data_IF_388966757055
#
_entry.id   IF_388966757055
#
_cell.length_a   1.000
_cell.length_b   1.000
_cell.length_c   1.000
_cell.angle_alpha   90.00
_cell.angle_beta   90.00
_cell.angle_gamma   90.00
#
_symmetry.space_group_name_H-M   'P 1'
#
loop_
_entity.id
_entity.type
_entity.pdbx_description
1 polymer ?
#
# COMPACT_ATOMS: atom_id res chain seq x y z
N UNK A 1 -5.56 -2.81 -27.43
CA UNK A 1 -5.85 -2.67 -26.21
C UNK A 1 -7.15 -3.13 -25.82
N UNK A 2 -7.24 -3.99 -24.76
CA UNK A 2 -8.60 -4.18 -24.15
C UNK A 2 -9.86 -3.24 -23.77
N UNK A 3 -10.79 -3.61 -23.76
CA UNK A 3 -11.86 -2.39 -23.15
C UNK A 3 -11.98 -2.28 -21.86
N UNK A 4 -11.33 -3.22 -20.82
CA UNK A 4 -11.07 -2.96 -19.66
C UNK A 4 -9.65 -1.85 -19.73
N UNK A 5 -8.71 -1.69 -20.06
CA UNK A 5 -7.75 -0.95 -20.38
C UNK A 5 -8.02 0.45 -20.62
N UNK A 6 -9.16 0.90 -21.47
CA UNK A 6 -9.60 1.61 -21.46
C UNK A 6 -10.54 2.55 -20.51
N UNK A 7 -11.43 1.46 -20.09
CA UNK A 7 -11.86 2.30 -18.59
C UNK A 7 -11.05 2.58 -17.55
N UNK A 8 -9.67 2.11 -17.16
CA UNK A 8 -9.05 2.05 -16.49
C UNK A 8 -8.07 3.14 -16.35
N UNK A 9 -7.97 3.81 -18.04
CA UNK A 9 -7.60 5.11 -18.39
C UNK A 9 -8.62 6.24 -18.06
N UNK A 10 -9.64 6.17 -18.48
CA UNK A 10 -10.60 6.87 -18.05
C UNK A 10 -11.14 7.33 -16.99
N UNK A 11 -10.56 6.40 -16.02
CA UNK A 11 -10.79 6.64 -14.42
C UNK A 11 -9.95 7.47 -13.95
N UNK A 12 -8.36 6.92 -14.15
CA UNK A 12 -7.58 7.64 -14.57
C UNK A 12 -7.24 8.97 -14.58
N UNK A 13 -7.54 9.33 -15.61
CA UNK A 13 -7.99 10.70 -16.02
C UNK A 13 -9.41 11.64 -15.76
N UNK A 14 -9.98 11.02 -15.10
CA UNK A 14 -11.38 11.61 -14.60
C UNK A 14 -10.61 11.69 -12.81
N UNK A 15 -9.32 10.96 -12.16
CA UNK A 15 -8.84 11.45 -11.05
C UNK A 15 -7.99 12.86 -10.93
N UNK A 16 -7.20 12.88 -12.72
CA UNK A 16 -6.52 13.77 -12.38
C UNK A 16 -7.50 15.08 -12.57
N UNK A 17 -8.12 14.78 -14.07
CA UNK A 17 -9.32 16.16 -13.87
C UNK A 17 -9.60 16.80 -12.79
N UNK A 18 -9.77 16.49 -11.81
CA UNK A 18 -10.33 17.09 -10.83
C UNK A 18 -9.32 17.94 -9.90
N UNK A 19 -7.90 17.70 -9.98
CA UNK A 19 -6.76 18.65 -9.71
C UNK A 19 -6.28 19.26 -10.67
N UNK A 20 -6.59 19.51 -11.50
CA UNK A 20 -6.26 20.12 -12.64
C UNK A 20 -5.83 21.75 -12.22
N UNK A 21 -6.67 22.56 -11.44
CA UNK A 21 -5.89 23.88 -10.91
C UNK A 21 -5.19 24.17 -10.19
N UNK A 22 -4.23 22.66 -9.79
CA UNK A 22 -2.94 22.65 -9.52
C UNK A 22 -1.81 22.06 -10.56
N UNK A 23 -2.22 21.39 -10.91
CA UNK A 23 -1.66 20.34 -12.53
C UNK A 23 -1.00 21.22 -13.31
N UNK A 24 -2.00 22.14 -14.30
CA UNK A 24 -1.77 23.05 -14.98
C UNK A 24 -1.25 24.16 -14.90
N UNK A 25 -0.73 25.44 -13.48
CA UNK A 25 0.07 25.56 -13.11
C UNK A 25 1.81 25.57 -13.24
N UNK A 26 1.88 24.20 -12.68
CA UNK A 26 3.23 23.30 -11.89
C UNK A 26 3.59 22.65 -13.48
N UNK A 27 2.75 22.42 -14.47
CA UNK A 27 3.30 21.77 -15.62
C UNK A 27 3.78 23.70 -16.56
N UNK A 28 3.04 24.12 -16.82
CA UNK A 28 3.15 25.59 -16.92
C UNK A 28 4.84 26.65 -16.53
N UNK A 29 4.84 26.19 -14.88
CA UNK A 29 6.17 26.72 -14.57
C UNK A 29 7.92 26.04 -15.35
N UNK A 30 7.30 24.50 -15.41
CA UNK A 30 7.67 23.33 -15.69
C UNK A 30 8.21 23.90 -17.26
N UNK A 31 7.63 24.09 -18.03
CA UNK A 31 7.49 24.59 -19.14
C UNK A 31 8.44 25.45 -19.47
N UNK A 32 7.88 27.15 -18.95
CA UNK A 32 9.03 28.02 -18.51
C UNK A 32 10.39 27.63 -17.93
N UNK A 33 10.70 26.78 -17.22
CA UNK A 33 11.22 26.68 -17.04
C UNK A 33 12.85 25.88 -17.88
N UNK A 34 11.67 24.74 -18.48
CA UNK A 34 12.50 24.11 -19.59
C UNK A 34 13.17 25.15 -20.56
N UNK A 35 12.46 26.05 -21.02
CA UNK A 35 12.73 27.51 -22.10
C UNK A 35 13.83 28.17 -21.51
N UNK A 36 13.72 28.69 -19.89
CA UNK A 36 14.80 29.70 -19.40
C UNK A 36 16.39 28.56 -19.50
N UNK A 37 16.64 27.07 -19.11
CA UNK A 37 17.40 26.37 -19.53
C UNK A 37 17.80 26.60 -20.76
N UNK A 38 17.42 26.59 -21.91
CA UNK A 38 17.61 26.56 -22.99
C UNK A 38 18.27 27.80 -23.71
N UNK A 39 17.19 28.79 -23.04
CA UNK A 39 18.10 30.32 -23.18
C UNK A 39 19.39 30.51 -22.34
N UNK A 40 19.71 29.87 -20.86
CA UNK A 40 21.00 30.23 -20.63
C UNK A 40 21.73 29.38 -21.01
N UNK A 41 22.08 27.96 -22.13
CA UNK A 41 22.85 27.46 -22.53
C UNK A 41 23.12 28.64 -23.88
N UNK A 42 22.38 29.24 -24.40
CA UNK A 42 22.50 29.87 -26.03
C UNK A 42 23.24 31.20 -25.19
N UNK A 43 22.99 31.97 -23.92
CA UNK A 43 23.78 32.85 -23.35
C UNK A 43 25.22 32.45 -22.72
N UNK A 44 24.85 30.96 -22.65
CA UNK A 44 26.64 30.42 -22.48
C UNK A 44 27.61 30.43 -23.75
N UNK A 45 26.42 29.62 -24.57
CA UNK A 45 27.38 30.32 -26.29
C UNK A 45 27.91 31.74 -26.36
N UNK A 46 27.33 32.27 -26.11
CA UNK A 46 27.24 33.72 -26.66
C UNK A 46 28.70 34.16 -25.64
N UNK A 47 28.71 33.77 -24.15
CA UNK A 47 30.04 34.73 -23.57
C UNK A 47 31.07 33.57 -24.04
N UNK A 48 31.14 32.53 -24.55
CA UNK A 48 32.18 32.01 -24.84
C UNK A 48 32.75 32.51 -26.36
N UNK A 49 31.85 32.69 -27.53
CA UNK A 49 32.26 33.19 -28.86
C UNK A 49 32.27 35.05 -28.87
N UNK A 50 31.36 35.61 -28.22
CA UNK A 50 31.87 37.12 -28.02
C UNK A 50 32.87 37.89 -27.11
N UNK A 51 32.65 36.72 -26.27
CA UNK A 51 33.46 37.96 -24.88
C UNK A 51 34.77 37.33 -24.62
N UNK A 52 34.88 35.71 -24.55
CA UNK A 52 35.84 35.19 -24.22
C UNK A 52 37.19 35.12 -25.86
N UNK A 53 36.14 34.68 -26.95
CA UNK A 53 36.76 34.35 -28.09
C UNK A 53 36.66 35.95 -28.56
N UNK A 54 35.57 36.66 -28.92
CA UNK A 54 36.03 38.01 -29.23
C UNK A 54 36.58 39.34 -28.99
N UNK A 55 37.14 39.13 -27.21
CA UNK A 55 38.17 40.01 -26.70
C UNK A 55 37.37 41.27 -25.87
N UNK A 56 35.91 41.24 -26.25
CA UNK A 56 35.12 42.25 -25.47
C UNK A 56 35.14 42.45 -24.08
N UNK A 57 35.82 42.93 -22.94
CA UNK A 57 35.72 42.72 -21.68
C UNK A 57 34.09 43.80 -21.22
N UNK A 58 33.70 44.43 -21.88
CA UNK A 58 32.43 44.86 -21.33
C UNK A 58 31.27 44.29 -21.62
N UNK A 59 31.13 43.37 -22.23
CA UNK A 59 29.82 42.79 -22.23
C UNK A 59 30.04 41.59 -21.28
N UNK A 60 31.09 41.40 -20.73
CA UNK A 60 31.30 40.36 -19.62
C UNK A 60 30.33 39.99 -18.37
N UNK A 61 30.05 41.41 -17.80
CA UNK A 61 29.44 41.34 -16.80
C UNK A 61 27.81 41.61 -16.75
N UNK A 62 27.69 42.24 -18.14
CA UNK A 62 25.63 41.90 -18.49
C UNK A 62 25.46 40.15 -18.70
N UNK A 63 26.64 39.85 -19.51
CA UNK A 63 26.61 38.57 -19.81
C UNK A 63 26.18 37.27 -18.70
N UNK A 64 26.97 37.22 -18.28
CA UNK A 64 27.14 36.76 -16.62
C UNK A 64 26.35 36.63 -16.00
N UNK A 65 25.45 38.07 -15.61
CA UNK A 65 23.98 38.25 -14.80
C UNK A 65 22.96 37.85 -15.14
N UNK A 66 22.91 38.02 -16.36
CA UNK A 66 21.48 37.06 -17.09
C UNK A 66 21.83 35.77 -17.25
N UNK A 67 22.94 35.49 -17.57
CA UNK A 67 23.16 34.17 -17.36
C UNK A 67 22.90 33.88 -16.03
N UNK A 68 22.99 34.24 -14.85
CA UNK A 68 23.22 33.36 -13.74
C UNK A 68 21.15 33.74 -13.30
N UNK A 69 21.20 34.88 -13.62
CA UNK A 69 19.79 35.09 -13.56
C UNK A 69 18.88 34.35 -13.79
N UNK A 70 19.06 34.04 -15.20
CA UNK A 70 18.31 32.94 -15.87
C UNK A 70 18.10 31.48 -15.51
N UNK A 71 19.32 31.01 -14.54
CA UNK A 71 19.83 30.14 -14.32
C UNK A 71 19.16 30.05 -12.95
N UNK A 72 19.30 31.15 -12.31
CA UNK A 72 18.04 30.99 -10.78
C UNK A 72 16.76 31.12 -11.35
N UNK A 73 15.98 31.68 -11.95
CA UNK A 73 14.57 32.01 -12.68
C UNK A 73 14.36 30.52 -12.98
N UNK A 74 15.24 29.68 -13.74
CA UNK A 74 14.74 28.06 -13.66
C UNK A 74 14.37 27.22 -12.61
N UNK A 75 15.82 27.32 -11.71
CA UNK A 75 15.57 26.70 -10.33
C UNK A 75 14.69 27.05 -9.79
N UNK A 76 14.10 28.42 -9.46
CA UNK A 76 12.84 28.76 -8.64
C UNK A 76 12.09 28.37 -9.49
N UNK A 77 11.13 28.38 -10.40
CA UNK A 77 10.38 27.51 -11.44
C UNK A 77 10.28 26.14 -11.06
N UNK A 78 11.40 25.44 -11.24
CA UNK A 78 11.58 23.95 -11.04
C UNK A 78 11.08 23.82 -10.10
N UNK A 79 11.79 24.50 -8.80
CA UNK A 79 10.78 24.25 -7.69
C UNK A 79 9.47 24.58 -6.98
N UNK A 80 9.05 25.56 -7.56
CA UNK A 80 7.80 25.88 -7.66
C UNK A 80 7.25 24.65 -8.34
N UNK A 81 7.17 24.15 -9.49
CA UNK A 81 6.73 23.65 -10.25
C UNK A 81 6.53 21.96 -9.42
N UNK A 82 7.55 21.58 -8.62
CA UNK A 82 7.52 20.28 -7.73
C UNK A 82 6.37 20.16 -6.42
N UNK A 83 6.23 21.94 -5.91
CA UNK A 83 5.59 21.53 -4.39
C UNK A 83 4.50 21.32 -5.45
N UNK A 84 4.15 22.29 -6.47
CA UNK A 84 2.57 22.42 -7.01
C UNK A 84 2.60 20.66 -7.71
N UNK A 85 3.54 19.96 -8.29
CA UNK A 85 2.52 18.52 -8.10
C UNK A 85 3.03 17.12 -6.95
N UNK A 86 3.94 17.73 -5.82
CA UNK A 86 3.60 17.33 -4.70
C UNK A 86 2.37 17.53 -3.97
N UNK A 87 1.96 18.75 -4.14
CA UNK A 87 0.53 19.09 -3.17
C UNK A 87 0.01 18.51 -4.05
N UNK A 88 -0.04 18.54 -5.09
CA UNK A 88 -1.76 18.14 -6.50
C UNK A 88 -1.71 16.23 -6.18
N UNK A 89 -0.63 15.51 -6.30
CA UNK A 89 0.16 14.17 -6.23
C UNK A 89 -0.58 13.40 -4.74
N UNK A 90 -0.36 13.90 -3.92
CA UNK A 90 -1.19 13.62 -2.35
C UNK A 90 -2.50 14.02 -2.28
N UNK A 91 -2.94 14.56 -2.94
CA UNK A 91 -4.53 15.33 -2.98
C UNK A 91 -4.98 13.97 -3.57
N UNK A 92 -4.40 13.65 -4.76
CA UNK A 92 -5.10 12.67 -5.92
C UNK A 92 -4.77 11.01 -4.57
N UNK A 93 -3.91 11.08 -4.10
CA UNK A 93 -3.51 9.58 -3.63
C UNK A 93 -4.73 9.84 -2.22
N UNK A 94 -4.92 10.93 -1.26
CA UNK A 94 -5.71 10.83 -0.80
C UNK A 94 -7.13 10.69 -1.07
N UNK A 95 -7.88 11.25 -2.74
CA UNK A 95 -8.85 11.15 -3.05
C UNK A 95 -9.59 9.15 -3.10
N UNK A 96 -8.57 9.14 -3.80
CA UNK A 96 -7.96 7.58 -4.13
C UNK A 96 -8.31 6.52 -2.60
N UNK A 97 -7.76 6.65 -1.79
CA UNK A 97 -7.96 6.25 -0.68
C UNK A 97 -9.54 6.16 -0.27
N UNK A 98 -9.87 7.66 0.10
CA UNK A 98 -11.67 7.53 0.38
C UNK A 98 -12.54 6.69 -0.15
N UNK A 99 -11.96 6.72 -1.86
CA UNK A 99 -12.84 6.04 -2.56
C UNK A 99 -12.91 4.91 -2.48
N UNK A 100 -11.59 3.94 -2.36
CA UNK A 100 -10.87 2.71 -1.73
C UNK A 100 -11.72 2.48 -0.77
N UNK A 101 -11.36 3.05 0.57
CA UNK A 101 -12.34 2.83 1.79
C UNK A 101 -13.38 2.69 1.72
N UNK A 102 -14.00 3.65 1.30
CA UNK A 102 -15.62 3.49 1.17
C UNK A 102 -16.01 2.54 0.12
N UNK A 103 -15.39 1.59 -0.71
CA UNK A 103 -15.86 0.81 -1.51
C UNK A 103 -15.75 -0.47 -0.61
N UNK A 104 -14.91 -1.00 -0.43
CA UNK A 104 -14.48 -1.66 0.90
C UNK A 104 -15.70 -1.91 1.72
N UNK A 105 -16.05 -1.01 2.44
CA UNK A 105 -16.95 -0.65 3.32
C UNK A 105 -18.52 -1.60 2.67
N UNK A 106 -18.47 -1.49 2.04
CA UNK A 106 -20.05 -1.74 0.87
C UNK A 106 -19.63 -3.29 0.06
N UNK A 107 -18.44 -3.69 0.33
CA UNK A 107 -18.33 -5.46 0.09
C UNK A 107 -18.99 -6.32 1.18
N UNK A 108 -19.51 -7.63 0.07
CA UNK A 108 -20.18 -8.27 1.32
C UNK A 108 -19.40 -9.19 2.17
N UNK A 109 -19.75 -9.78 3.98
CA UNK A 109 -18.98 -10.39 4.43
C UNK A 109 -17.94 -11.49 3.80
N UNK A 110 -18.35 -12.35 2.68
CA UNK A 110 -17.70 -13.36 2.22
C UNK A 110 -16.11 -12.68 1.38
N UNK A 111 -16.36 -11.75 1.15
CA UNK A 111 -15.13 -11.13 0.49
C UNK A 111 -14.44 -10.74 1.79
N UNK A 112 -14.38 -10.78 3.57
CA UNK A 112 -13.50 -10.30 4.29
C UNK A 112 -13.45 -11.55 4.76
N UNK A 113 -14.03 -13.07 4.53
CA UNK A 113 -13.70 -14.43 4.96
C UNK A 113 -12.64 -14.85 4.39
N UNK A 114 -12.61 -14.64 3.09
CA UNK A 114 -11.57 -14.62 1.83
C UNK A 114 -10.28 -14.39 1.86
N UNK A 115 -10.37 -12.45 2.17
CA UNK A 115 -9.23 -11.83 1.92
C UNK A 115 -8.73 -11.43 3.34
N UNK A 116 -7.80 -11.82 3.92
CA UNK A 116 -7.46 -11.09 5.24
C UNK A 116 -6.49 -9.86 5.82
N UNK A 117 -7.30 -9.35 6.38
CA UNK A 117 -7.02 -7.69 7.03
C UNK A 117 -6.15 -6.98 6.71
N UNK A 118 -4.82 -7.61 6.86
CA UNK A 118 -3.77 -7.64 6.76
C UNK A 118 -3.51 -6.96 5.26
N UNK A 119 -3.69 -7.91 4.41
CA UNK A 119 -3.89 -7.65 2.88
C UNK A 119 -4.76 -6.53 1.99
N UNK A 120 -5.96 -6.85 2.74
CA UNK A 120 -6.59 -5.26 2.09
C UNK A 120 -6.14 -3.85 2.99
N UNK A 121 -4.96 -3.87 3.99
CA UNK A 121 -4.31 -2.75 4.54
C UNK A 121 -3.67 -2.64 3.76
N UNK A 122 -2.58 -3.74 2.73
CA UNK A 122 -1.40 -3.44 2.50
C UNK A 122 -1.70 -3.00 0.71
N UNK A 123 -2.94 -3.62 0.41
CA UNK A 123 -3.64 -2.50 -0.89
C UNK A 123 -3.57 -1.30 -0.61
N UNK A 124 -4.80 -1.05 0.40
CA UNK A 124 -5.22 0.18 0.45
C UNK A 124 -3.83 1.44 0.67
N UNK A 125 -2.57 0.91 1.48
CA UNK A 125 -1.54 1.64 2.10
C UNK A 125 -0.27 1.44 0.75
N UNK A 126 -0.38 0.62 0.30
CA UNK A 126 1.25 0.53 -0.37
C UNK A 126 0.42 0.69 -2.37
N UNK A 127 -0.45 -0.10 -2.49
CA UNK A 127 -0.89 -0.37 -3.92
C UNK A 127 -1.35 0.80 -4.34
N UNK A 128 -2.24 1.58 -3.30
CA UNK A 128 -2.68 3.08 -3.42
C UNK A 128 -1.53 4.10 -4.00
N UNK A 129 -0.41 4.17 -3.23
CA UNK A 129 0.71 4.35 -3.16
C UNK A 129 1.44 4.61 -4.22
N UNK A 130 1.61 3.22 -4.89
CA UNK A 130 2.47 2.77 -6.18
C UNK A 130 1.80 3.00 -7.49
N UNK A 131 0.19 3.03 -7.81
CA UNK A 131 -0.40 3.46 -8.54
C UNK A 131 -0.26 4.89 -8.62
N UNK A 132 -0.40 5.81 -7.29
CA UNK A 132 -0.84 7.03 -7.18
C UNK A 132 0.46 8.27 -7.71
N UNK A 133 2.06 7.40 -7.22
CA UNK A 133 3.38 8.09 -8.06
C UNK A 133 3.36 7.62 -9.33
N UNK A 134 2.34 6.33 -10.07
CA UNK A 134 3.45 5.67 -11.73
C UNK A 134 2.48 6.56 -12.53
N UNK A 135 1.23 6.55 -11.87
CA UNK A 135 -0.04 7.41 -12.87
C UNK A 135 -0.14 9.01 -13.02
N UNK A 136 0.00 9.26 -11.33
CA UNK A 136 -0.20 10.99 -11.84
C UNK A 136 0.84 11.92 -11.85
N UNK A 137 2.16 11.30 -11.53
CA UNK A 137 3.10 11.87 -11.94
C UNK A 137 4.17 11.23 -12.46
N UNK A 138 3.84 10.07 -13.30
CA UNK A 138 4.29 9.36 -14.48
C UNK A 138 3.73 10.06 -15.73
N UNK A 139 2.45 10.02 -15.48
CA UNK A 139 2.01 11.09 -17.17
C UNK A 139 2.08 12.26 -16.77
N UNK A 140 2.51 12.96 -16.30
CA UNK A 140 2.41 14.41 -16.28
C UNK A 140 4.24 14.69 -16.46
N UNK A 141 5.16 13.88 -15.80
CA UNK A 141 6.04 14.18 -15.78
C UNK A 141 6.60 13.51 -17.99
N UNK A 142 6.00 12.59 -17.99
CA UNK A 142 5.87 11.83 -19.45
C UNK A 142 5.26 13.44 -20.64
N UNK A 143 4.44 13.99 -20.17
CA UNK A 143 3.73 15.12 -20.90
C UNK A 143 5.00 15.81 -21.08
N UNK A 144 5.62 16.92 -19.88
CA UNK A 144 6.55 17.53 -19.66
C UNK A 144 8.07 17.15 -20.65
N UNK A 145 8.00 15.61 -20.35
CA UNK A 145 9.50 15.29 -20.92
C UNK A 145 9.35 15.41 -22.34
N UNK A 146 8.49 14.99 -22.76
CA UNK A 146 7.98 15.01 -24.30
C UNK A 146 7.90 16.59 -25.21
N UNK A 147 7.51 17.58 -24.27
CA UNK A 147 7.66 18.94 -24.55
C UNK A 147 8.93 19.68 -24.51
N UNK A 148 9.82 18.92 -23.20
CA UNK A 148 11.20 19.69 -23.46
C UNK A 148 11.99 19.35 -24.27
N UNK A 149 12.12 17.63 -24.30
CA UNK A 149 12.62 17.05 -26.01
C UNK A 149 12.48 17.46 -26.80
N UNK A 150 10.74 18.10 -27.51
CA UNK A 150 10.78 18.49 -28.48
C UNK A 150 11.16 19.66 -28.46
N UNK A 151 11.27 21.02 -27.81
CA UNK A 151 11.83 22.38 -27.57
C UNK A 151 13.43 22.30 -27.38
N UNK A 152 14.14 21.10 -27.34
CA UNK A 152 15.37 20.94 -26.82
C UNK A 152 16.00 20.75 -28.43
N UNK A 153 15.42 19.67 -29.31
CA UNK A 153 15.65 19.66 -30.22
C UNK A 153 15.57 20.37 -31.58
N UNK A 154 14.50 20.83 -31.25
CA UNK A 154 14.31 22.30 -32.12
C UNK A 154 15.13 23.08 -31.82
N UNK A 155 15.59 23.56 -31.20
CA UNK A 155 16.65 24.34 -30.91
C UNK A 155 17.72 24.27 -31.08
N UNK A 156 18.03 22.67 -31.04
CA UNK A 156 19.36 22.13 -31.27
C UNK A 156 19.31 22.42 -32.95
N UNK A 157 18.56 21.91 -33.78
CA UNK A 157 17.95 21.64 -35.40
C UNK A 157 18.67 23.54 -35.40
N UNK A 158 17.85 24.44 -35.18
CA UNK A 158 18.08 25.76 -35.61
C UNK A 158 19.81 26.43 -34.98
N UNK A 159 20.21 25.95 -34.33
CA UNK A 159 21.43 26.39 -34.03
C UNK A 159 23.00 25.57 -35.09
N UNK A 160 22.45 23.79 -35.15
CA UNK A 160 23.61 23.37 -36.48
C UNK A 160 22.17 22.05 -36.58
N UNK A 161 22.33 22.01 -37.57
CA UNK A 161 21.06 21.02 -38.57
C UNK A 161 22.58 19.24 -38.38
N UNK A 162 23.53 19.48 -38.73
CA UNK A 162 24.73 18.49 -38.72
C UNK A 162 25.40 17.95 -37.67
N UNK A 163 25.50 18.63 -37.19
CA UNK A 163 26.18 18.41 -35.71
C UNK A 163 24.72 17.77 -34.63
N UNK A 164 23.31 18.12 -35.29
CA UNK A 164 22.48 17.69 -34.20
C UNK A 164 22.35 16.09 -34.98
N UNK A 165 22.24 15.84 -36.38
CA UNK A 165 22.23 14.50 -37.00
C UNK A 165 23.56 13.82 -36.60
N UNK A 166 24.30 14.06 -36.56
CA UNK A 166 25.87 13.14 -35.78
C UNK A 166 25.45 12.75 -34.35
N UNK A 167 24.94 13.55 -33.10
CA UNK A 167 24.44 12.87 -32.44
C UNK A 167 23.20 12.43 -32.20
N UNK A 168 22.24 12.43 -32.99
CA UNK A 168 20.78 11.70 -33.49
C UNK A 168 21.95 10.26 -33.56
N UNK A 169 22.63 9.99 -34.64
CA UNK A 169 23.10 8.74 -34.43
C UNK A 169 23.94 7.61 -33.34
N UNK A 170 24.08 8.38 -32.64
CA UNK A 170 24.69 7.63 -31.54
C UNK A 170 22.96 7.43 -30.73
N UNK A 171 22.09 7.87 -30.26
CA UNK A 171 20.80 7.25 -30.17
C UNK A 171 20.37 5.86 -29.81
N UNK A 172 20.49 5.24 -31.45
CA UNK A 172 20.12 4.34 -31.52
C UNK A 172 21.60 3.21 -30.84
N UNK A 173 22.74 3.35 -30.80
CA UNK A 173 23.49 2.78 -29.87
C UNK A 173 23.57 2.76 -28.17
N UNK A 174 22.62 4.18 -27.62
CA UNK A 174 22.59 4.08 -26.03
C UNK A 174 21.08 3.29 -26.07
N UNK A 175 19.99 3.19 -27.05
CA UNK A 175 18.92 2.95 -26.75
C UNK A 175 19.24 1.00 -26.66
N UNK A 176 19.75 0.41 -27.67
CA UNK A 176 20.42 -0.88 -27.41
C UNK A 176 21.10 -1.24 -26.24
N UNK A 177 21.95 -0.47 -25.85
CA UNK A 177 22.60 -1.10 -24.24
C UNK A 177 21.72 -0.40 -23.05
N UNK A 178 21.03 0.11 -22.97
CA UNK A 178 19.78 0.72 -22.13
C UNK A 178 18.40 -0.47 -22.31
N UNK A 179 18.43 -1.01 -23.47
CA UNK A 179 17.38 -2.12 -23.65
C UNK A 179 18.15 -3.49 -22.76
N UNK A 180 19.60 -3.76 -23.35
CA UNK A 180 20.55 -4.82 -22.55
C UNK A 180 20.45 -5.14 -21.44
N UNK A 181 20.72 -3.95 -20.58
CA UNK A 181 20.65 -3.40 -19.21
C UNK A 181 19.30 -3.85 -18.51
N UNK A 182 18.74 -3.09 -19.14
CA UNK A 182 17.14 -2.86 -18.79
C UNK A 182 16.56 -4.13 -18.64
N UNK A 183 16.53 -5.14 -19.65
CA UNK A 183 16.21 -6.52 -19.09
C UNK A 183 16.71 -7.42 -18.12
N UNK A 184 18.43 -7.35 -18.23
CA UNK A 184 19.22 -8.01 -17.27
C UNK A 184 18.44 -7.23 -15.59
N UNK A 185 18.23 -6.39 -15.63
CA UNK A 185 18.13 -5.58 -13.90
C UNK A 185 16.50 -5.48 -13.75
N UNK A 186 15.76 -5.54 -15.04
CA UNK A 186 13.97 -6.08 -14.72
C UNK A 186 14.05 -7.92 -14.49
N UNK A 187 14.86 -8.56 -15.36
CA UNK A 187 14.91 -10.18 -14.59
C UNK A 187 15.27 -10.30 -13.55
N UNK A 188 16.21 -9.54 -12.83
CA UNK A 188 16.76 -9.22 -11.78
C UNK A 188 16.08 -8.96 -10.30
N UNK A 189 15.48 -7.57 -10.95
CA UNK A 189 14.70 -7.07 -9.78
C UNK A 189 13.25 -7.95 -9.71
N UNK A 190 12.91 -8.79 -10.60
CA UNK A 190 11.35 -9.91 -9.81
C UNK A 190 11.91 -10.63 -9.83
N UNK A 191 13.17 -11.17 -9.50
CA UNK A 191 13.46 -12.25 -8.69
C UNK A 191 14.12 -12.03 -7.30
N UNK A 192 14.71 -10.74 -7.27
CA UNK A 192 15.00 -9.97 -5.95
C UNK A 192 13.43 -10.00 -5.05
N UNK A 193 12.67 -9.18 -5.74
CA UNK A 193 11.24 -8.90 -5.36
C UNK A 193 10.14 -10.15 -4.42
N UNK A 194 10.76 -11.49 -5.15
CA UNK A 194 10.16 -12.90 -5.02
C UNK A 194 11.04 -13.07 -3.55
N UNK A 195 12.40 -13.00 -4.03
CA UNK A 195 13.23 -13.80 -3.10
C UNK A 195 12.96 -12.78 -1.19
N UNK A 196 13.30 -11.76 -1.55
CA UNK A 196 12.86 -10.16 -0.62
C UNK A 196 11.01 -11.13 0.03
N UNK A 197 10.30 -11.28 -0.71
CA UNK A 197 8.65 -11.81 -0.46
C UNK A 197 8.77 -13.06 0.58
N UNK A 198 9.80 -14.05 0.23
CA UNK A 198 9.81 -14.91 0.94
C UNK A 198 10.51 -15.38 2.15
N UNK A 199 11.70 -14.41 2.53
CA UNK A 199 12.40 -13.93 3.37
C UNK A 199 11.51 -13.29 4.43
N UNK A 200 10.80 -11.72 4.36
CA UNK A 200 9.73 -11.67 4.76
C UNK A 200 8.65 -12.41 5.68
N UNK A 201 7.77 -13.28 4.35
CA UNK A 201 7.06 -14.09 4.70
C UNK A 201 7.35 -15.27 5.72
N UNK A 202 8.92 -15.64 6.05
CA UNK A 202 9.05 -16.61 7.00
C UNK A 202 9.53 -15.64 8.13
N UNK A 203 9.98 -14.51 7.67
CA UNK A 203 9.57 -13.81 9.38
C UNK A 203 8.86 -13.36 9.76
N UNK A 204 7.65 -13.20 9.10
CA UNK A 204 6.29 -13.45 9.73
C UNK A 204 5.28 -14.20 10.69
N UNK A 205 5.94 -15.27 9.95
CA UNK A 205 5.59 -16.74 10.38
C UNK A 205 6.58 -17.18 11.57
N UNK A 206 7.72 -16.98 11.60
CA UNK A 206 8.47 -16.65 12.54
C UNK A 206 8.16 -16.14 14.10
N UNK A 207 7.82 -14.49 14.10
CA UNK A 207 7.18 -13.90 14.48
C UNK A 207 5.57 -14.70 15.45
N UNK A 208 5.08 -14.84 13.87
CA UNK A 208 3.55 -15.12 14.40
C UNK A 208 3.51 -16.62 15.10
N UNK A 209 4.42 -17.32 15.44
CA UNK A 209 4.69 -18.66 16.21
C UNK A 209 6.04 -17.91 17.07
N UNK A 210 6.24 -17.16 17.60
CA UNK A 210 7.28 -16.76 17.85
C UNK A 210 7.45 -17.39 19.69
N UNK A 211 6.13 -17.67 20.15
CA UNK A 211 5.83 -18.43 21.90
C UNK A 211 5.72 -20.09 21.16
N UNK A 212 5.77 -20.81 20.34
CA UNK A 212 6.00 -21.70 19.90
C UNK A 212 7.87 -22.49 19.55
N UNK A 213 8.60 -21.30 19.24
CA UNK A 213 9.95 -21.33 19.20
C UNK A 213 10.56 -21.01 20.61
N UNK A 214 9.89 -20.27 20.94
CA UNK A 214 10.40 -19.68 22.59
C UNK A 214 9.72 -21.07 23.44
N UNK A 215 8.93 -21.73 23.52
CA UNK A 215 8.70 -22.83 24.04
C UNK A 215 9.05 -24.23 23.89
N UNK A 216 9.61 -24.71 22.30
CA UNK A 216 10.66 -25.42 22.04
C UNK A 216 11.89 -25.31 22.29
N UNK A 217 12.50 -24.26 22.72
CA UNK A 217 13.62 -23.94 22.50
C UNK A 217 14.54 -23.82 20.98
N UNK A 218 13.91 -23.77 20.14
CA UNK A 218 14.28 -23.39 18.25
C UNK A 218 14.50 -22.25 18.57
N UNK A 219 15.36 -21.08 18.98
CA UNK A 219 15.65 -20.04 18.95
C UNK A 219 16.72 -19.98 18.11
N UNK A 220 17.99 -21.02 18.17
CA UNK A 220 18.73 -20.83 17.74
C UNK A 220 18.61 -21.47 16.08
N UNK A 221 17.78 -22.28 16.11
CA UNK A 221 17.53 -22.74 14.65
C UNK A 221 16.82 -21.51 13.85
N UNK A 222 15.94 -20.76 14.29
CA UNK A 222 14.66 -20.20 13.61
C UNK A 222 15.90 -18.71 13.32
N UNK A 223 16.88 -18.18 14.34
CA UNK A 223 17.74 -17.52 14.11
C UNK A 223 18.96 -17.97 12.57
N UNK A 224 19.12 -19.41 12.53
CA UNK A 224 20.00 -19.93 11.60
C UNK A 224 19.44 -19.95 10.34
N UNK A 225 18.25 -20.58 10.28
CA UNK A 225 17.43 -20.81 8.84
C UNK A 225 17.16 -18.94 8.43
N UNK A 226 16.62 -18.16 9.27
CA UNK A 226 16.64 -16.54 8.88
C UNK A 226 18.26 -16.22 7.97
N UNK A 227 18.98 -16.22 8.90
CA UNK A 227 20.35 -15.84 8.87
C UNK A 227 20.87 -16.75 7.22
N UNK A 228 20.58 -17.89 6.75
CA UNK A 228 21.11 -18.24 5.85
C UNK A 228 20.19 -17.74 4.78
N UNK A 229 18.97 -17.53 4.65
CA UNK A 229 18.38 -16.56 3.31
C UNK A 229 18.22 -14.96 3.43
N UNK A 230 18.65 -14.52 4.30
CA UNK A 230 19.03 -13.26 4.41
C UNK A 230 20.78 -13.19 3.86
N UNK A 231 21.73 -14.04 4.03
CA UNK A 231 22.74 -14.32 3.14
C UNK A 231 22.75 -14.59 1.94
N UNK A 232 21.82 -15.80 1.19
CA UNK A 232 21.33 -15.77 0.14
C UNK A 232 20.97 -14.23 -0.64
N UNK A 233 20.21 -13.42 -0.13
CA UNK A 233 20.19 -12.17 -0.31
C UNK A 233 21.38 -11.41 -0.68
N UNK A 234 21.81 -11.52 0.64
CA UNK A 234 23.01 -10.37 0.70
C UNK A 234 24.29 -10.26 -0.19
N UNK A 235 24.78 -11.61 -1.03
CA UNK A 235 25.32 -12.20 -1.62
C UNK A 235 25.11 -11.60 -3.20
N UNK A 236 23.89 -11.06 -2.82
CA UNK A 236 23.51 -10.41 -4.49
C UNK A 236 23.97 -8.82 -4.81
N UNK A 237 24.51 -8.18 -3.53
CA UNK A 237 24.88 -6.94 -3.29
C UNK A 237 24.14 -5.65 -3.34
N UNK A 238 22.68 -5.66 -3.00
CA UNK A 238 22.38 -4.97 -2.48
C UNK A 238 22.06 -4.45 -0.62
N UNK A 239 21.78 -3.87 -0.49
CA UNK A 239 21.57 -3.05 0.91
C UNK A 239 20.62 -4.07 1.23
N UNK A 240 20.04 -4.69 2.06
CA UNK A 240 18.98 -5.14 3.37
C UNK A 240 18.61 -4.08 3.91
N UNK A 241 17.87 -3.34 3.47
CA UNK A 241 16.88 -2.36 4.26
C UNK A 241 16.13 -2.83 4.73
N UNK A 242 16.08 -3.69 5.83
CA UNK A 242 15.15 -4.33 6.88
C UNK A 242 14.27 -3.38 7.93
N UNK A 243 13.60 -2.51 6.44
CA UNK A 243 12.32 -1.16 7.51
C UNK A 243 11.29 -1.72 7.63
N UNK A 244 11.44 -2.39 9.16
CA UNK A 244 11.01 -3.09 10.19
C UNK A 244 9.58 -1.67 10.20
N UNK A 245 8.72 -1.40 9.29
CA UNK A 245 7.55 -0.75 10.04
C UNK A 245 6.51 -1.54 9.63
N UNK A 246 6.46 -2.29 10.45
CA UNK A 246 4.98 -2.59 11.36
C UNK A 246 5.01 -1.80 12.23
N UNK A 247 4.88 -0.47 11.77
CA UNK A 247 4.29 0.34 13.05
C UNK A 247 2.49 -0.09 12.70
N UNK A 248 1.98 -0.62 13.94
CA UNK A 248 0.61 -0.42 14.78
C UNK A 248 0.13 -1.99 14.62
N UNK A 249 -0.25 -2.61 16.10
CA UNK A 249 -1.57 -3.20 16.21
C UNK A 249 -1.27 -5.13 16.94
N UNK A 250 -0.23 -4.90 17.65
CA UNK A 250 -0.54 -6.07 18.48
C UNK A 250 -2.12 -5.40 19.67
N UNK A 251 -2.89 -6.12 18.81
CA UNK A 251 -4.53 -5.47 19.73
C UNK A 251 -4.76 -6.63 20.37
N UNK A 252 -4.64 -7.25 21.36
CA UNK A 252 -5.65 -8.30 22.57
C UNK A 252 -5.45 -9.22 21.63
N UNK A 253 -5.05 -10.19 23.03
CA UNK A 253 -5.09 -11.48 22.77
C UNK A 253 -6.18 -12.10 22.58
N UNK A 254 -6.86 -13.47 21.88
CA UNK A 254 -7.73 -13.94 21.66
C UNK A 254 -8.98 -13.43 23.07
N UNK A 255 -8.16 -13.66 23.90
CA UNK A 255 -9.60 -13.53 25.11
C UNK A 255 -10.04 -12.31 25.49
N UNK A 256 -8.33 -11.71 25.02
CA UNK A 256 -9.16 -9.88 25.22
C UNK A 256 -9.94 -9.06 24.38
N UNK A 257 -9.23 -9.53 22.90
CA UNK A 257 -10.98 -9.34 22.18
C UNK A 257 -11.93 -10.03 22.22
N UNK A 258 -12.16 -11.26 22.47
CA UNK A 258 -13.66 -12.09 22.99
C UNK A 258 -13.94 -10.78 24.17
N UNK A 259 -13.00 -10.64 25.00
CA UNK A 259 -13.77 -9.43 26.38
C UNK A 259 -14.55 -8.56 25.53
N UNK A 260 -13.57 -7.64 24.50
CA UNK A 260 -14.20 -6.67 24.07
C UNK A 260 -15.07 -6.83 23.58
N UNK A 261 -15.33 -7.59 22.39
CA UNK A 261 -16.19 -7.93 22.13
C UNK A 261 -18.23 -7.84 22.40
N UNK A 262 -18.10 -9.21 23.72
CA UNK A 262 -18.65 -9.23 24.32
C UNK A 262 -19.20 -7.78 25.38
N UNK A 263 -18.03 -7.19 25.49
CA UNK A 263 -18.60 -5.53 26.40
C UNK A 263 -19.50 -4.83 25.21
N UNK A 264 -18.87 -4.73 23.99
CA UNK A 264 -19.32 -3.99 22.99
C UNK A 264 -20.51 -4.09 22.87
N UNK A 265 -20.90 -6.04 22.73
CA UNK A 265 -22.37 -6.47 22.47
C UNK A 265 -23.55 -6.10 23.53
N UNK A 266 -23.09 -6.21 24.83
CA UNK A 266 -23.67 -5.61 26.21
C UNK A 266 -23.94 -4.08 26.00
N UNK A 267 -22.75 -3.16 25.90
CA UNK A 267 -23.39 -1.89 25.81
C UNK A 267 -24.50 -1.23 24.38
N UNK A 268 -24.55 -2.21 23.46
CA UNK A 268 -25.52 -1.60 22.21
C UNK A 268 -26.81 -1.93 22.49
N UNK A 269 -26.90 -2.67 23.63
CA UNK A 269 -29.21 -2.55 24.02
C UNK A 269 -29.37 -3.21 22.92
N UNK A 270 -29.01 -4.04 22.66
CA UNK A 270 -29.74 -4.72 21.46
C UNK A 270 -30.80 -5.84 22.14
N UNK A 271 -32.27 -6.01 21.60
CA UNK A 271 -32.88 -7.01 22.07
C UNK A 271 -32.68 -8.20 21.54
N UNK A 272 -31.96 -8.55 20.69
CA UNK A 272 -31.65 -10.31 20.58
C UNK A 272 -30.33 -9.78 20.25
N UNK A 273 -29.31 -10.91 20.99
CA UNK A 273 -28.12 -10.92 21.09
C UNK A 273 -27.32 -12.52 20.72
N UNK A 274 -26.86 -12.40 19.67
CA UNK A 274 -26.43 -13.77 19.13
C UNK A 274 -24.97 -14.14 19.95
N UNK A 275 -24.13 -14.88 20.31
CA UNK A 275 -23.26 -14.78 20.98
C UNK A 275 -22.35 -16.71 20.38
N UNK A 276 -21.98 -16.69 19.57
CA UNK A 276 -20.72 -17.46 19.04
C UNK A 276 -19.73 -18.08 20.08
N UNK A 277 -19.81 -19.16 20.57
CA UNK A 277 -18.92 -19.72 21.60
C UNK A 277 -18.17 -18.79 22.32
N UNK A 278 -19.13 -17.89 23.39
CA UNK A 278 -18.69 -16.82 24.20
C UNK A 278 -17.76 -17.09 25.18
N UNK A 279 -17.32 -18.57 25.59
CA UNK A 279 -16.71 -18.93 26.73
C UNK A 279 -15.16 -19.61 26.34
N UNK A 280 -15.22 -19.80 24.53
CA UNK A 280 -14.04 -20.64 24.32
C UNK A 280 -12.06 -19.91 25.07
N UNK A 281 -12.29 -18.66 24.71
CA UNK A 281 -11.30 -18.20 25.13
C UNK A 281 -11.46 -17.40 26.51
N UNK A 282 -12.24 -17.80 27.57
CA UNK A 282 -12.24 -17.52 28.63
C UNK A 282 -11.93 -18.46 29.96
N UNK A 283 -11.15 -18.26 31.06
CA UNK A 283 -11.34 -19.07 31.82
C UNK A 283 -12.02 -19.63 32.18
N UNK A 284 -12.16 -21.03 33.54
CA UNK A 284 -13.42 -21.67 34.30
C UNK A 284 -14.08 -20.04 35.25
N UNK A 285 -13.34 -19.09 35.74
CA UNK A 285 -13.47 -18.51 36.83
C UNK A 285 -14.39 -17.36 35.78
N UNK A 286 -13.96 -16.70 35.21
CA UNK A 286 -14.78 -15.57 34.31
C UNK A 286 -15.60 -16.11 33.23
N UNK A 287 -15.92 -17.30 32.84
CA UNK A 287 -16.88 -17.83 32.29
C UNK A 287 -18.09 -18.33 33.13
N UNK A 288 -18.19 -18.41 34.10
CA UNK A 288 -19.13 -18.59 35.36
C UNK A 288 -19.86 -17.09 35.51
N UNK A 289 -18.83 -15.94 35.90
CA UNK A 289 -19.35 -14.78 35.84
C UNK A 289 -19.95 -14.05 34.75
N UNK A 290 -19.73 -14.33 33.83
CA UNK A 290 -20.07 -14.07 32.12
C UNK A 290 -21.41 -14.69 32.22
N UNK A 291 -21.70 -16.11 32.36
CA UNK A 291 -22.76 -16.66 32.63
C UNK A 291 -24.20 -16.22 33.53
N UNK A 292 -23.45 -16.00 34.38
CA UNK A 292 -24.51 -15.55 35.60
C UNK A 292 -24.54 -14.15 35.12
N UNK A 293 -24.25 -13.17 35.04
CA UNK A 293 -24.47 -12.40 34.40
C UNK A 293 -25.09 -11.85 32.57
N UNK A 294 -24.96 -12.55 31.56
CA UNK A 294 -25.90 -12.73 31.11
C UNK A 294 -27.27 -13.47 31.19
N UNK A 295 -27.48 -14.16 32.41
CA UNK A 295 -28.54 -14.63 33.16
C UNK A 295 -29.13 -13.46 33.38
N UNK A 296 -28.79 -12.69 34.05
CA UNK A 296 -29.43 -11.41 34.80
C UNK A 296 -30.06 -10.61 33.81
N UNK A 297 -28.78 -10.23 33.06
CA UNK A 297 -29.31 -9.44 31.72
C UNK A 297 -30.44 -9.63 30.78
N UNK A 298 -30.60 -11.18 30.60
CA UNK A 298 -32.07 -11.75 30.17
C UNK A 298 -33.39 -11.30 30.16
N UNK A 299 -33.19 -10.66 31.80
CA UNK A 299 -35.14 -10.24 31.98
C UNK A 299 -35.53 -9.24 30.72
N UNK A 300 -35.19 -8.68 29.81
CA UNK A 300 -35.96 -8.05 28.51
C UNK A 300 -35.43 -8.35 27.49
N UNK A 301 -34.56 -9.66 27.06
CA UNK A 301 -33.99 -9.96 26.07
C UNK A 301 -33.69 -11.28 25.61
N UNK A 302 -33.86 -11.41 24.03
CA UNK A 302 -33.34 -12.90 23.47
C UNK A 302 -31.89 -13.22 23.50
N UNK A 303 -31.32 -13.94 24.21
CA UNK A 303 -30.21 -14.41 23.96
C UNK A 303 -29.81 -15.58 23.55
N UNK A 304 -29.34 -16.02 21.84
CA UNK A 304 -28.67 -17.46 21.61
C UNK A 304 -27.74 -17.51 21.87
N UNK A 305 -26.90 -18.78 22.36
CA UNK A 305 -26.05 -18.97 22.59
C UNK A 305 -25.24 -20.43 21.51
N UNK A 306 -24.26 -20.04 20.80
CA UNK A 306 -23.53 -21.35 19.80
C UNK A 306 -22.63 -21.69 20.94
N UNK A 307 -22.53 -23.35 21.44
CA UNK A 307 -21.97 -23.27 21.90
C UNK A 307 -21.45 -24.83 21.86
N UNK A 308 -19.95 -25.65 22.01
CA UNK A 308 -19.99 -27.24 22.40
C UNK A 308 -19.84 -27.49 23.58
N UNK A 309 -19.69 -26.33 24.28
CA UNK A 309 -19.16 -26.81 25.64
C UNK A 309 -20.51 -27.31 26.53
N UNK A 310 -20.25 -28.19 27.15
CA UNK A 310 -21.56 -28.84 28.49
C UNK A 310 -21.56 -27.54 29.58
N UNK A 311 -20.86 -26.97 30.24
CA UNK A 311 -20.73 -26.32 31.14
C UNK A 311 -21.79 -24.69 30.65
N UNK A 312 -21.61 -24.90 29.77
CA UNK A 312 -22.24 -23.27 29.00
C UNK A 312 -23.83 -23.66 28.93
N UNK A 313 -24.46 -25.01 28.23
CA UNK A 313 -25.63 -25.19 28.43
C UNK A 313 -26.50 -25.79 29.40
N UNK A 314 -25.69 -26.24 30.85
CA UNK A 314 -26.39 -25.97 32.07
C UNK A 314 -27.35 -24.78 32.29
N UNK A 315 -26.90 -23.22 31.55
CA UNK A 315 -27.36 -22.09 32.12
C UNK A 315 -28.09 -21.27 31.15
N UNK A 316 -29.03 -22.48 29.96
CA UNK A 316 -29.69 -22.12 28.93
C UNK A 316 -31.15 -22.50 28.90
N UNK A 317 -32.05 -21.64 28.94
CA UNK A 317 -33.48 -22.01 29.53
C UNK A 317 -34.21 -23.58 28.52
N UNK A 318 -33.49 -23.49 27.46
CA UNK A 318 -33.54 -24.42 26.40
C UNK A 318 -32.37 -24.52 25.52
N UNK A 319 -32.30 -25.64 25.38
CA UNK A 319 -30.88 -26.23 24.32
C UNK A 319 -31.51 -27.19 22.96
N UNK A 320 -30.96 -26.60 21.69
CA UNK A 320 -31.15 -27.17 20.83
C UNK A 320 -30.35 -27.73 19.66
N UNK A 321 -30.29 -29.14 19.07
CA UNK A 321 -28.98 -29.99 19.47
C UNK A 321 -29.51 -29.73 17.84
N UNK A 322 -28.47 -29.64 16.71
CA UNK A 322 -28.37 -29.75 15.16
C UNK A 322 -27.23 -30.84 14.69
N UNK A 323 -27.83 -31.76 13.81
CA UNK A 323 -26.84 -32.51 13.27
C UNK A 323 -27.12 -31.98 11.64
N UNK A 324 -26.05 -32.18 10.60
CA UNK A 324 -26.61 -32.23 9.40
C UNK A 324 -27.53 -31.37 9.29
N UNK A 325 -27.82 -29.76 9.90
CA UNK A 325 -28.70 -28.97 9.49
C UNK A 325 -29.93 -29.25 9.73
N UNK A 326 -30.34 -30.24 10.61
CA UNK A 326 -31.77 -30.33 10.79
C UNK A 326 -31.57 -30.57 12.77
N UNK A 327 -32.34 -30.06 12.78
CA UNK A 327 -32.94 -30.22 14.60
C UNK A 327 -33.13 -31.67 14.93
N UNK A 328 -32.55 -32.44 16.06
CA UNK A 328 -32.32 -33.62 16.10
C UNK A 328 -32.92 -33.85 17.95
N UNK A 329 -32.88 -32.63 18.41
CA UNK A 329 -33.04 -32.59 19.73
C UNK A 329 -33.25 -31.25 20.13
N UNK A 330 -34.81 -30.83 20.78
CA UNK A 330 -34.83 -29.60 21.69
C UNK A 330 -35.53 -30.04 22.68
N UNK A 331 -35.17 -29.31 24.22
CA UNK A 331 -35.53 -29.49 25.56
C UNK A 331 -34.44 -28.49 26.37
N UNK A 332 -34.71 -29.08 27.75
CA UNK A 332 -34.04 -28.67 29.13
C UNK A 332 -32.93 -29.36 28.74
N UNK A 333 -31.87 -28.83 29.60
CA UNK A 333 -30.83 -29.41 29.75
C UNK A 333 -30.36 -30.88 30.13
N UNK A 334 -31.28 -31.16 31.05
CA UNK A 334 -31.89 -32.03 31.61
C UNK A 334 -32.59 -33.34 30.62
N UNK A 335 -33.60 -32.79 30.04
CA UNK A 335 -33.79 -33.60 28.97
C UNK A 335 -32.79 -34.05 27.95
N UNK A 336 -32.04 -32.79 27.66
CA UNK A 336 -31.29 -33.64 26.25
C UNK A 336 -29.98 -33.78 26.37
N UNK A 337 -29.45 -33.86 27.56
CA UNK A 337 -28.28 -34.57 29.05
C UNK A 337 -28.96 -36.46 28.48
N UNK A 338 -29.94 -36.61 28.96
CA UNK A 338 -30.61 -38.04 28.73
C UNK A 338 -30.60 -38.72 27.17
N UNK A 339 -31.43 -37.53 26.61
CA UNK A 339 -30.91 -38.12 24.81
C UNK A 339 -29.36 -37.93 24.04
N UNK A 340 -28.55 -36.81 25.08
CA UNK A 340 -27.38 -36.62 24.65
C UNK A 340 -26.53 -37.66 24.50
N UNK A 341 -26.44 -38.87 25.38
CA UNK A 341 -25.75 -39.87 25.72
C UNK A 341 -26.09 -40.84 24.40
N UNK A 342 -27.44 -41.02 23.87
CA UNK A 342 -28.14 -41.97 23.42
C UNK A 342 -27.83 -41.28 21.65
N UNK A 343 -27.51 -40.24 21.33
CA UNK A 343 -27.54 -39.38 20.17
C UNK A 343 -26.15 -39.60 19.49
N UNK A 344 -24.76 -39.64 20.64
CA UNK A 344 -23.44 -40.12 19.93
C UNK A 344 -23.07 -41.31 20.57
N UNK A 345 -23.92 -42.18 20.36
CA UNK A 345 -23.78 -43.51 20.19
C UNK A 345 -23.43 -44.50 18.99
N UNK A 346 -23.68 -43.71 18.04
CA UNK A 346 -23.52 -43.90 16.43
C UNK A 346 -22.48 -43.12 15.67
#
# INVERSE_FOLDING_TARGET
>A
MSSENKKIISFMFSCVKKQWELQLPGMLCSAVSSVLGIVGTSIFALLVDKVLMGGNRKLLWPVQLTFISSVFAGFLLNMMAAYLFSIAGNAERLSLRQRFFAHILRLPNHFFEVNKPGEIFSRLMDDVNRVGYSIFEGVTNFIISVFTLILLYSWMFYVDYRLTFMALMLIPLFLIVDKRIFYRVEKYNRWYQKEMGETNGELQQSLAGILAIKTLNLQDWAHMSFFEKCKALARTGFSLDMSFAGKQGEQLSGGERQRVCIAQALLRDAPILLLDEPTSALDMGTERALMEFLRQYRQQKTIILVTHRPSAMEWCDQVVVLNQGRVVAQGDFVQIKKDYESVLAV
#
